data_IF_665469991591
#
_entry.id   IF_665469991591
#
_cell.length_a   1.000
_cell.length_b   1.000
_cell.length_c   1.000
_cell.angle_alpha   90.00
_cell.angle_beta   90.00
_cell.angle_gamma   90.00
#
_symmetry.space_group_name_H-M   'P 1'
#
loop_
_entity.id
_entity.type
_entity.pdbx_description
1 polymer ?
#
# COMPACT_ATOMS: atom_id res chain seq x y z
N UNK A 1 -29.90 8.86 -23.03
CA UNK A 1 -30.99 9.23 -21.76
C UNK A 1 -29.55 8.42 -20.38
N UNK A 2 -30.04 7.05 -20.64
CA UNK A 2 -28.64 5.71 -19.41
C UNK A 2 -27.73 6.29 -19.99
N UNK A 3 -26.97 6.51 -20.69
CA UNK A 3 -25.70 6.69 -20.59
C UNK A 3 -25.26 8.04 -20.49
N UNK A 4 -25.81 9.30 -20.39
CA UNK A 4 -26.02 10.16 -19.46
C UNK A 4 -25.77 10.44 -18.13
N UNK A 5 -26.80 9.55 -17.88
CA UNK A 5 -26.58 9.17 -16.26
C UNK A 5 -25.58 8.04 -15.40
N UNK A 6 -25.17 7.40 -16.22
CA UNK A 6 -23.94 6.38 -16.00
C UNK A 6 -22.74 7.68 -16.15
N UNK A 7 -22.61 8.25 -17.11
CA UNK A 7 -21.40 9.35 -16.87
C UNK A 7 -21.64 9.98 -15.49
N UNK A 8 -22.30 11.00 -15.61
CA UNK A 8 -22.46 11.53 -14.23
C UNK A 8 -22.45 10.98 -13.04
N UNK A 9 -22.91 9.48 -12.91
CA UNK A 9 -22.49 9.08 -11.82
C UNK A 9 -21.33 8.15 -11.55
N UNK A 10 -20.51 7.87 -12.47
CA UNK A 10 -19.05 8.00 -12.76
C UNK A 10 -18.29 8.83 -12.21
N UNK A 11 -18.83 10.33 -12.89
CA UNK A 11 -18.05 11.79 -12.46
C UNK A 11 -18.44 12.35 -11.03
N UNK A 12 -19.36 11.44 -10.28
CA UNK A 12 -19.88 11.96 -8.80
C UNK A 12 -19.12 10.97 -8.39
N UNK A 13 -18.55 9.82 -8.38
CA UNK A 13 -17.98 8.63 -7.97
C UNK A 13 -15.76 9.17 -7.96
N UNK A 14 -15.50 9.59 -8.94
CA UNK A 14 -14.51 9.99 -9.26
C UNK A 14 -14.03 11.36 -8.47
N UNK A 15 -14.89 12.14 -8.00
CA UNK A 15 -14.73 13.13 -7.41
C UNK A 15 -14.10 13.11 -5.54
N UNK A 16 -14.84 12.28 -5.31
CA UNK A 16 -13.71 12.09 -4.00
C UNK A 16 -12.68 11.58 -3.86
N UNK A 17 -11.91 10.29 -4.68
CA UNK A 17 -11.23 9.81 -4.79
C UNK A 17 -9.50 10.92 -5.19
N UNK A 18 -10.11 11.93 -6.47
CA UNK A 18 -9.14 12.70 -6.69
C UNK A 18 -8.85 14.09 -5.96
N UNK A 19 -9.64 14.38 -4.74
CA UNK A 19 -9.64 14.96 -3.76
C UNK A 19 -8.60 14.34 -2.84
N UNK A 20 -8.60 13.23 -2.50
CA UNK A 20 -8.06 12.31 -1.60
C UNK A 20 -6.72 12.59 -1.50
N UNK A 21 -6.69 11.83 -3.19
CA UNK A 21 -5.06 11.73 -3.67
C UNK A 21 -4.67 13.30 -3.48
N UNK A 22 -5.24 14.54 -3.46
CA UNK A 22 -4.33 15.95 -3.81
C UNK A 22 -4.06 15.76 -2.42
N UNK A 23 -4.71 15.41 -1.17
CA UNK A 23 -4.78 15.58 0.30
C UNK A 23 -3.68 14.46 0.62
N UNK A 24 -3.34 13.56 0.10
CA UNK A 24 -2.39 12.42 0.18
C UNK A 24 -1.48 13.01 -0.27
N UNK A 25 -1.07 13.73 -1.15
CA UNK A 25 0.32 14.29 -1.57
C UNK A 25 0.53 15.47 -0.92
N UNK A 26 0.33 16.16 -0.66
CA UNK A 26 0.41 17.30 0.48
C UNK A 26 1.01 16.57 1.87
N UNK A 27 0.38 15.12 2.47
CA UNK A 27 1.27 14.61 3.51
C UNK A 27 2.28 13.91 3.29
N UNK A 28 2.93 13.52 2.38
CA UNK A 28 4.27 13.35 1.71
C UNK A 28 5.45 13.66 2.37
N UNK A 29 5.41 15.73 2.78
CA UNK A 29 6.30 16.22 3.11
C UNK A 29 6.17 17.29 2.99
N UNK A 30 6.81 18.28 4.07
CA UNK A 30 6.87 19.62 4.27
C UNK A 30 7.03 20.24 2.83
N UNK A 31 7.45 20.03 1.88
CA UNK A 31 7.53 20.85 0.78
C UNK A 31 6.71 20.26 0.26
N UNK A 32 5.85 18.92 0.20
CA UNK A 32 4.34 19.03 -1.13
C UNK A 32 3.35 19.82 -0.20
N UNK A 33 3.34 19.66 1.06
CA UNK A 33 2.26 20.38 1.72
C UNK A 33 2.14 22.25 0.99
N UNK A 34 3.36 22.46 0.49
CA UNK A 34 3.08 23.94 0.21
C UNK A 34 2.22 24.19 -1.42
N UNK A 35 2.65 23.27 -1.66
CA UNK A 35 1.75 23.27 -3.12
C UNK A 35 0.78 23.23 -2.60
N UNK A 36 -0.27 24.12 -3.73
CA UNK A 36 -2.00 23.98 -3.51
C UNK A 36 -2.55 23.00 -3.89
N UNK A 37 -3.92 22.49 -3.22
CA UNK A 37 -4.07 20.59 -3.70
C UNK A 37 -4.83 20.57 -5.38
N UNK A 38 -5.44 22.28 -5.62
CA UNK A 38 -5.26 22.23 -7.10
C UNK A 38 -4.67 21.47 -7.80
N UNK A 39 -3.00 22.19 -7.65
CA UNK A 39 -1.82 21.09 -8.11
C UNK A 39 -2.11 19.82 -8.42
N UNK A 40 -2.10 19.52 -7.36
CA UNK A 40 -1.72 17.65 -6.94
C UNK A 40 -3.16 16.98 -7.91
N UNK A 41 -4.31 18.13 -7.67
CA UNK A 41 -5.23 17.33 -8.21
C UNK A 41 -5.36 17.10 -9.82
N UNK A 42 -4.63 18.54 -10.37
CA UNK A 42 -4.65 18.57 -12.05
C UNK A 42 -3.88 17.80 -12.49
N UNK A 43 -3.02 17.56 -11.82
CA UNK A 43 -1.35 16.83 -12.25
C UNK A 43 -2.54 15.02 -11.78
N UNK A 44 -3.07 14.92 -10.89
CA UNK A 44 -3.89 13.62 -10.66
C UNK A 44 -4.57 13.13 -11.71
N UNK A 45 -5.33 14.26 -12.24
CA UNK A 45 -6.46 13.64 -13.53
C UNK A 45 -5.62 14.02 -14.69
N UNK A 46 -4.88 14.55 -15.15
CA UNK A 46 -4.13 14.55 -16.37
C UNK A 46 -3.17 13.09 -16.56
N UNK A 47 -2.27 12.11 -15.04
CA UNK A 47 -1.72 11.16 -15.32
C UNK A 47 -2.77 10.66 -14.91
N UNK A 48 -4.05 10.22 -14.90
CA UNK A 48 -4.89 9.12 -15.10
C UNK A 48 -5.53 8.77 -16.63
N UNK A 49 -6.20 10.30 -16.71
CA UNK A 49 -6.76 10.73 -17.87
C UNK A 49 -5.59 10.09 -19.47
N UNK A 50 -4.24 10.33 -19.11
CA UNK A 50 -3.39 9.54 -20.43
C UNK A 50 -3.33 8.53 -20.00
N UNK A 51 -3.25 7.79 -19.02
CA UNK A 51 -3.00 6.71 -18.40
C UNK A 51 -4.38 5.35 -19.13
N UNK A 52 -5.54 6.11 -18.71
CA UNK A 52 -7.01 5.76 -19.10
C UNK A 52 -6.52 5.67 -20.44
N UNK A 53 -6.38 6.92 -21.76
CA UNK A 53 -6.38 6.30 -23.06
C UNK A 53 -5.77 5.95 -23.59
N UNK A 54 -4.15 5.46 -23.24
CA UNK A 54 -3.09 5.00 -23.79
C UNK A 54 -3.82 3.20 -23.14
N UNK A 55 -4.41 2.79 -21.97
CA UNK A 55 -4.88 1.64 -21.63
C UNK A 55 -5.88 1.05 -22.38
N UNK A 56 -6.93 2.24 -23.17
CA UNK A 56 -8.17 1.39 -23.47
C UNK A 56 -8.81 0.32 -24.39
N UNK A 57 -7.45 -0.23 -25.06
CA UNK A 57 -6.99 -1.29 -25.63
C UNK A 57 -7.17 -2.43 -24.48
N UNK A 58 -6.65 -2.54 -23.56
CA UNK A 58 -6.07 -3.78 -22.55
C UNK A 58 -6.69 -3.26 -21.25
N UNK A 59 -8.02 -2.40 -21.23
CA UNK A 59 -8.10 -1.78 -19.64
C UNK A 59 -8.72 -3.16 -18.54
N UNK A 60 -8.83 -4.37 -19.17
CA UNK A 60 -9.57 -5.31 -18.10
C UNK A 60 -8.44 -5.95 -17.59
N UNK A 61 -7.77 -6.18 -18.47
CA UNK A 61 -6.19 -6.75 -18.10
C UNK A 61 -5.72 -6.07 -17.26
N UNK A 62 -5.09 -4.87 -17.28
CA UNK A 62 -4.25 -3.94 -16.57
C UNK A 62 -5.02 -3.77 -15.00
N UNK A 63 -6.57 -3.68 -15.44
CA UNK A 63 -7.06 -3.40 -13.65
C UNK A 63 -7.10 -4.72 -12.87
N UNK A 64 -6.92 -5.79 -13.63
CA UNK A 64 -6.81 -7.12 -12.71
C UNK A 64 -5.54 -7.09 -12.39
N UNK A 65 -4.36 -6.89 -12.82
CA UNK A 65 -2.94 -7.16 -12.73
C UNK A 65 -2.86 -6.20 -11.45
N UNK A 66 -3.59 -4.62 -11.87
CA UNK A 66 -3.30 -3.84 -11.04
C UNK A 66 -4.13 -4.53 -9.37
N UNK A 67 -5.04 -4.80 -9.30
CA UNK A 67 -5.64 -4.89 -8.18
C UNK A 67 -5.30 -6.70 -7.76
N UNK A 68 -4.64 -7.33 -8.14
CA UNK A 68 -3.70 -8.33 -7.87
C UNK A 68 -2.54 -7.92 -7.03
N UNK A 69 -1.75 -6.64 -7.44
CA UNK A 69 -0.84 -6.36 -6.97
C UNK A 69 -1.06 -5.09 -5.21
N UNK A 70 -2.27 -4.59 -5.91
CA UNK A 70 -2.73 -3.90 -4.81
C UNK A 70 -3.19 -4.77 -3.45
N UNK A 71 -3.69 -5.74 -3.51
CA UNK A 71 -3.86 -7.13 -2.96
C UNK A 71 -3.19 -7.58 -1.88
N UNK A 72 -1.68 -7.35 -2.39
CA UNK A 72 -0.23 -8.16 -1.83
C UNK A 72 0.05 -7.49 -0.84
N UNK A 73 0.27 -5.94 -1.68
CA UNK A 73 0.46 -4.86 -0.77
C UNK A 73 -0.41 -4.68 0.16
N UNK A 74 -1.44 -4.63 0.48
CA UNK A 74 -2.59 -4.45 1.54
C UNK A 74 -2.21 -5.40 2.50
N UNK A 75 -2.03 -6.13 2.05
CA UNK A 75 -1.92 -7.59 2.58
C UNK A 75 -0.60 -7.31 3.77
N UNK A 76 0.32 -7.35 3.24
CA UNK A 76 1.92 -7.20 3.58
C UNK A 76 1.61 -6.11 4.85
N UNK A 77 1.08 -4.62 4.67
CA UNK A 77 0.56 -3.48 5.12
C UNK A 77 -0.14 -4.03 6.36
N UNK A 78 -1.49 -4.84 6.69
CA UNK A 78 -1.78 -5.07 7.50
C UNK A 78 -1.52 -6.35 8.93
N UNK A 79 -0.21 -6.85 8.10
CA UNK A 79 0.38 -7.87 9.24
C UNK A 79 1.50 -6.66 9.88
N UNK A 80 2.23 -5.89 9.20
CA UNK A 80 3.13 -4.62 9.57
C UNK A 80 1.96 -4.16 10.81
N UNK A 81 1.04 -3.39 10.67
CA UNK A 81 -0.17 -2.86 11.37
C UNK A 81 -0.67 -3.53 12.90
N UNK A 82 -1.34 -4.64 12.27
CA UNK A 82 -1.66 -5.79 13.65
C UNK A 82 -0.41 -6.20 14.53
N UNK A 83 0.67 -6.20 14.02
CA UNK A 83 1.83 -6.29 14.92
C UNK A 83 2.16 -5.38 15.77
N UNK A 84 1.90 -4.23 14.82
CA UNK A 84 2.48 -2.45 15.61
C UNK A 84 1.37 -2.50 16.70
N UNK A 85 -0.03 -2.74 16.27
CA UNK A 85 -0.75 -2.54 17.25
C UNK A 85 -0.96 -3.41 18.51
N UNK A 86 -0.79 -4.55 18.37
CA UNK A 86 -0.86 -6.12 19.04
C UNK A 86 -0.23 -6.24 19.97
N UNK A 87 1.33 -6.47 19.10
CA UNK A 87 2.77 -6.46 20.19
C UNK A 87 3.01 -5.12 21.27
N UNK A 88 3.48 -4.52 20.13
CA UNK A 88 3.84 -3.27 21.03
C UNK A 88 3.19 -1.98 21.13
N UNK A 89 1.66 -1.81 21.11
CA UNK A 89 0.96 -0.99 21.60
C UNK A 89 0.23 -1.23 22.69
N UNK A 90 0.02 -2.51 22.12
CA UNK A 90 -0.95 -3.29 23.68
C UNK A 90 -0.52 -4.41 25.00
N UNK A 91 0.64 -5.37 23.92
CA UNK A 91 0.86 -6.36 24.79
C UNK A 91 2.06 -5.55 25.75
N UNK A 92 2.79 -5.08 24.84
CA UNK A 92 3.98 -3.73 25.46
C UNK A 92 3.82 -2.79 26.26
N UNK A 93 2.27 -2.47 26.23
CA UNK A 93 1.93 -1.39 27.09
C UNK A 93 2.49 0.26 26.59
N UNK A 94 2.90 0.59 25.13
CA UNK A 94 3.59 1.63 24.45
C UNK A 94 2.69 2.31 24.70
N UNK A 95 1.39 2.23 24.16
CA UNK A 95 -0.21 3.51 23.94
C UNK A 95 0.12 3.72 22.44
N UNK A 96 -0.61 4.47 22.48
CA UNK A 96 -0.96 5.85 21.51
C UNK A 96 0.07 7.18 22.20
N UNK A 97 0.99 7.66 21.86
CA UNK A 97 1.03 8.83 21.64
C UNK A 97 0.95 9.96 20.74
N UNK A 98 -1.05 10.34 21.33
CA UNK A 98 -1.80 11.32 19.98
C UNK A 98 -0.64 12.84 20.51
N UNK A 99 0.23 13.11 21.44
CA UNK A 99 1.16 14.45 20.99
C UNK A 99 1.99 14.27 20.40
N UNK A 100 2.58 13.10 19.93
CA UNK A 100 3.53 13.18 19.13
C UNK A 100 3.18 13.27 17.53
N UNK A 101 1.65 13.10 17.04
CA UNK A 101 1.59 13.59 15.97
C UNK A 101 2.00 14.52 14.67
N UNK A 102 2.41 15.24 15.01
CA UNK A 102 2.93 16.55 14.42
C UNK A 102 4.66 16.65 14.52
N UNK A 103 4.79 15.79 15.71
CA UNK A 103 6.39 15.88 16.06
C UNK A 103 7.02 14.45 15.52
N UNK A 104 7.91 14.51 14.29
CA UNK A 104 8.29 13.94 13.67
C UNK A 104 9.74 13.19 14.27
N UNK A 105 10.27 13.77 15.74
CA UNK A 105 11.36 13.39 16.67
C UNK A 105 10.72 12.74 17.71
N UNK A 106 9.73 12.81 17.89
CA UNK A 106 8.57 12.08 18.89
C UNK A 106 7.93 10.50 17.79
N UNK A 107 7.95 10.38 16.98
CA UNK A 107 7.12 9.43 15.69
C UNK A 107 8.09 8.33 15.69
N UNK A 108 8.37 7.26 15.66
CA UNK A 108 8.59 5.98 15.11
C UNK A 108 9.76 6.15 13.67
N UNK A 109 11.00 5.34 13.62
CA UNK A 109 11.90 6.02 12.56
C UNK A 109 11.04 5.04 11.55
N UNK A 110 10.29 4.36 11.61
CA UNK A 110 10.00 3.48 10.68
C UNK A 110 10.98 2.69 9.65
N UNK A 111 11.97 2.26 9.87
CA UNK A 111 12.86 1.54 9.24
C UNK A 111 12.63 0.22 9.48
N UNK A 112 12.02 -0.11 10.70
CA UNK A 112 11.49 -1.53 10.77
C UNK A 112 10.24 -1.71 9.77
N UNK A 113 9.41 -1.02 10.00
CA UNK A 113 8.20 -1.57 8.74
C UNK A 113 8.98 -1.69 7.72
N UNK A 114 9.41 -0.89 6.89
CA UNK A 114 9.87 -0.73 5.70
C UNK A 114 10.84 -1.55 5.01
N UNK A 115 11.85 -2.43 6.12
CA UNK A 115 12.62 -3.47 5.54
C UNK A 115 11.46 -4.83 5.84
N UNK A 116 10.63 -4.65 6.73
CA UNK A 116 9.52 -5.57 6.69
C UNK A 116 8.72 -5.94 5.52
N UNK A 117 8.34 -4.75 4.84
CA UNK A 117 7.10 -4.79 4.03
C UNK A 117 8.59 -4.82 2.68
N UNK A 118 9.83 -4.44 2.64
CA UNK A 118 10.46 -4.86 1.22
C UNK A 118 10.26 -6.25 1.34
N UNK A 119 11.01 -7.06 2.30
CA UNK A 119 10.78 -8.68 3.26
C UNK A 119 9.72 -9.28 2.71
N UNK A 120 8.26 -8.59 2.56
CA UNK A 120 6.75 -9.43 2.33
C UNK A 120 6.83 -8.99 1.02
N UNK A 121 6.84 -8.14 0.43
CA UNK A 121 7.40 -8.19 -1.10
C UNK A 121 7.91 -8.98 -1.60
N UNK A 122 8.92 -9.62 -1.43
CA UNK A 122 10.21 -10.31 -1.93
C UNK A 122 9.46 -12.01 -1.87
N UNK A 123 9.00 -11.94 -0.81
CA UNK A 123 7.98 -13.21 -0.78
C UNK A 123 6.46 -13.21 -1.14
N UNK A 124 5.91 -11.60 -1.54
CA UNK A 124 4.56 -12.24 -2.38
C UNK A 124 5.34 -12.32 -4.06
N UNK A 125 6.20 -11.41 -4.41
CA UNK A 125 6.62 -12.10 -5.89
C UNK A 125 7.52 -13.27 -6.48
N UNK A 126 7.42 -14.14 -5.43
CA UNK A 126 8.28 -15.50 -5.38
C UNK A 126 7.35 -16.05 -4.61
N UNK A 127 5.75 -16.05 -4.80
CA UNK A 127 4.45 -17.04 -4.44
C UNK A 127 3.77 -16.44 -5.06
N UNK A 128 3.76 -15.24 -6.15
CA UNK A 128 2.74 -14.98 -7.19
C UNK A 128 1.98 -15.65 -7.84
N UNK A 129 1.15 -15.95 -8.97
CA UNK A 129 0.91 -16.63 -9.82
C UNK A 129 0.06 -15.38 -10.50
N UNK A 130 0.75 -14.85 -11.44
CA UNK A 130 -0.24 -14.26 -12.42
C UNK A 130 -0.17 -14.11 -13.83
N UNK A 131 -1.07 -13.94 -14.59
CA UNK A 131 -0.99 -14.18 -15.91
C UNK A 131 -0.02 -13.62 -16.60
N UNK A 132 1.20 -12.76 -16.04
CA UNK A 132 2.23 -12.60 -16.77
C UNK A 132 3.39 -12.76 -16.11
N UNK A 133 3.00 -13.50 -14.92
CA UNK A 133 4.59 -13.66 -14.34
C UNK A 133 4.24 -14.79 -13.22
N UNK A 134 4.87 -16.04 -12.97
CA UNK A 134 4.74 -17.22 -12.24
C UNK A 134 5.66 -17.19 -11.06
N UNK A 135 5.55 -16.81 -10.06
CA UNK A 135 6.91 -16.93 -8.88
C UNK A 135 7.69 -18.42 -8.88
N UNK A 136 8.46 -19.03 -8.30
CA UNK A 136 9.01 -20.06 -8.43
C UNK A 136 8.78 -20.95 -7.07
N UNK A 137 7.84 -20.40 -6.35
CA UNK A 137 7.20 -20.99 -5.10
C UNK A 137 5.67 -21.53 -5.86
N UNK A 138 5.12 -20.39 -6.40
CA UNK A 138 3.98 -20.91 -7.41
C UNK A 138 3.82 -21.69 -8.40
N UNK A 139 5.00 -21.99 -8.90
CA UNK A 139 5.18 -22.87 -9.90
C UNK A 139 5.20 -24.73 -9.43
N UNK A 140 5.18 -24.32 -8.00
CA UNK A 140 5.38 -26.11 -7.48
C UNK A 140 3.77 -26.25 -7.01
N UNK A 141 3.23 -25.75 -6.97
CA UNK A 141 1.92 -25.72 -6.53
C UNK A 141 0.67 -25.47 -7.74
N UNK A 142 0.31 -27.16 -7.84
CA UNK A 142 0.17 -27.83 -8.89
C UNK A 142 0.42 -27.29 -10.68
N UNK A 143 -0.21 -27.64 -11.81
CA UNK A 143 0.05 -27.81 -12.89
C UNK A 143 -0.24 -26.59 -13.72
N UNK A 144 -0.89 -25.64 -12.66
CA UNK A 144 -1.07 -24.20 -13.38
C UNK A 144 -0.17 -23.07 -12.64
N UNK A 145 0.16 -23.52 -10.96
CA UNK A 145 0.64 -22.69 -10.38
C UNK A 145 -0.51 -22.37 -9.38
N UNK A 146 -0.12 -22.09 -7.67
CA UNK A 146 -0.77 -21.26 -6.86
C UNK A 146 -0.97 -20.24 -6.94
N UNK A 147 -1.48 -19.26 -7.00
CA UNK A 147 -1.52 -17.79 -5.84
C UNK A 147 -1.13 -17.76 -4.59
N UNK A 148 -0.08 -17.96 -4.03
CA UNK A 148 0.04 -17.63 -2.62
C UNK A 148 0.69 -16.38 -2.24
N UNK A 149 1.35 -15.73 -3.08
CA UNK A 149 1.56 -13.73 -3.23
C UNK A 149 1.06 -13.35 -1.71
N UNK A 150 -0.20 -13.32 -1.24
CA UNK A 150 -0.88 -12.68 0.01
C UNK A 150 -0.64 -13.20 1.52
N UNK A 151 -0.19 -15.08 1.28
CA UNK A 151 -0.27 -15.82 2.59
C UNK A 151 1.14 -15.81 3.12
N UNK A 152 2.37 -15.78 1.38
CA UNK A 152 3.89 -15.80 2.28
C UNK A 152 4.03 -14.45 2.36
N UNK A 153 3.66 -13.24 1.40
CA UNK A 153 4.00 -11.68 1.60
C UNK A 153 3.68 -11.33 3.43
N UNK A 154 2.13 -11.74 3.71
CA UNK A 154 1.73 -11.54 5.14
C UNK A 154 3.02 -11.97 6.02
N UNK A 155 2.85 -13.74 6.07
CA UNK A 155 3.71 -14.54 6.75
C UNK A 155 5.45 -13.81 7.06
N UNK A 156 6.30 -13.27 5.93
CA UNK A 156 7.34 -12.97 5.85
C UNK A 156 7.35 -11.37 6.24
N UNK A 157 6.60 -10.97 6.28
CA UNK A 157 6.68 -9.47 6.53
C UNK A 157 6.12 -9.79 8.19
N UNK A 158 5.40 -10.36 8.87
CA UNK A 158 4.85 -10.64 10.36
C UNK A 158 5.93 -11.59 10.87
N UNK A 159 6.43 -12.36 10.49
CA UNK A 159 7.92 -13.01 11.41
C UNK A 159 9.03 -11.64 11.31
N UNK A 160 9.56 -10.95 10.12
CA UNK A 160 10.87 -9.91 10.04
C UNK A 160 9.61 -8.64 11.08
N UNK A 161 8.84 -8.46 10.76
CA UNK A 161 8.61 -6.97 11.70
C UNK A 161 8.88 -7.16 13.01
N UNK A 162 8.28 -7.84 13.88
CA UNK A 162 8.54 -7.80 15.17
C UNK A 162 10.02 -8.04 16.09
N UNK A 163 10.78 -8.49 15.03
CA UNK A 163 12.50 -8.29 15.63
C UNK A 163 12.57 -7.13 15.08
N UNK A 164 12.62 -6.57 14.25
CA UNK A 164 12.88 -5.58 13.32
C UNK A 164 12.61 -4.15 14.57
N UNK A 165 11.58 -4.55 14.56
CA UNK A 165 10.80 -3.12 15.66
C UNK A 165 11.23 -3.54 16.60
N UNK A 166 11.44 -4.19 17.90
CA UNK A 166 12.35 -4.80 18.57
C UNK A 166 13.83 -3.99 19.01
N UNK A 167 14.86 -4.27 17.61
CA UNK A 167 15.94 -3.21 17.88
C UNK A 167 15.61 -1.83 17.24
N UNK A 168 14.55 -1.56 16.48
CA UNK A 168 14.35 -0.33 16.42
C UNK A 168 13.93 0.64 17.83
N UNK A 169 13.50 -0.28 18.71
CA UNK A 169 12.67 0.51 20.08
C UNK A 169 13.97 0.65 20.45
N UNK A 170 14.69 -0.59 20.76
CA UNK A 170 16.34 -1.13 21.76
C UNK A 170 17.21 0.27 21.26
N UNK A 171 17.47 1.01 20.07
CA UNK A 171 18.28 1.35 19.49
C UNK A 171 17.72 3.23 19.47
N UNK A 172 16.59 3.69 19.24
CA UNK A 172 15.93 4.72 19.17
C UNK A 172 15.44 5.07 20.31
N UNK A 173 14.86 4.24 20.94
CA UNK A 173 14.27 4.44 22.07
C UNK A 173 12.36 4.94 21.74
N UNK A 174 12.12 4.95 20.71
CA UNK A 174 10.59 5.18 19.76
C UNK A 174 9.82 4.75 18.71
#
# INVERSE_FOLDING_TARGET
FCGVIVALGLVGNIILPVYAAGVDFQTLGVNFEKIPRVIWNTLGVIIFTVCAIAGRAHLAEIFTNFLALMGYWVSIWIAILLEEHLIFRKWRGLGWNWDAWDDHRKLPVGLAALVAFLVGWAGSILSMAQVWYIGPFAAQLGEYGGDMGNYVGFAWAGIVFPGLRWLELRHYGR
#
